data_IF_468598617327
#
_entry.id   IF_468598617327
#
_cell.length_a   1.000
_cell.length_b   1.000
_cell.length_c   1.000
_cell.angle_alpha   90.00
_cell.angle_beta   90.00
_cell.angle_gamma   90.00
#
_symmetry.space_group_name_H-M   'P 1'
#
loop_
_entity.id
_entity.type
_entity.pdbx_description
1 polymer ?
#
# COMPACT_ATOMS: atom_id res chain seq x y z
N UNK A 1 5.10 9.06 -3.31
CA UNK A 1 5.26 11.03 -3.47
C UNK A 1 5.18 11.44 -4.94
N UNK A 2 6.36 10.74 -5.55
CA UNK A 2 6.30 11.21 -6.78
C UNK A 2 5.60 11.06 -7.98
N UNK A 3 4.70 10.52 -8.02
CA UNK A 3 3.26 9.90 -8.60
C UNK A 3 2.54 11.07 -8.79
N UNK A 4 2.28 12.02 -7.35
CA UNK A 4 1.34 13.09 -7.60
C UNK A 4 1.60 14.51 -7.58
N UNK A 5 2.86 14.65 -7.62
CA UNK A 5 3.60 16.05 -8.09
C UNK A 5 3.15 16.47 -8.59
N UNK A 6 2.05 16.04 -10.28
CA UNK A 6 1.57 17.10 -11.17
C UNK A 6 -0.27 17.25 -10.60
N UNK A 7 -0.37 16.93 -9.85
CA UNK A 7 -2.28 16.43 -9.36
C UNK A 7 -2.56 17.88 -8.39
N UNK A 8 -2.74 19.25 -8.15
CA UNK A 8 -2.88 20.03 -7.44
C UNK A 8 -2.07 20.32 -6.10
N UNK A 9 -2.12 21.35 -5.26
CA UNK A 9 -1.45 21.13 -3.87
C UNK A 9 -1.67 20.00 -2.64
N UNK A 10 -0.16 19.47 -2.73
CA UNK A 10 -0.29 18.44 -1.86
C UNK A 10 -0.96 18.74 -0.51
N UNK A 11 -1.33 17.56 -0.11
CA UNK A 11 -2.43 17.85 0.99
C UNK A 11 -1.49 17.63 2.38
N UNK A 12 -2.15 17.81 3.43
CA UNK A 12 -1.03 18.06 4.49
C UNK A 12 -0.28 16.49 4.91
N UNK A 13 -0.90 15.26 4.59
CA UNK A 13 -0.09 14.04 4.92
C UNK A 13 1.07 13.75 3.48
N UNK A 14 0.51 14.71 2.23
CA UNK A 14 1.96 14.45 1.22
C UNK A 14 2.31 14.94 1.45
N UNK A 15 2.99 16.70 2.23
CA UNK A 15 3.98 17.60 2.25
C UNK A 15 4.73 16.94 3.53
N UNK A 16 3.97 15.48 3.97
CA UNK A 16 5.18 15.16 5.95
C UNK A 16 6.69 14.33 4.78
N UNK A 17 7.16 14.59 5.96
CA UNK A 17 8.84 14.42 5.71
C UNK A 17 8.72 12.82 5.24
N UNK A 18 9.90 12.11 4.71
CA UNK A 18 10.03 10.82 4.38
C UNK A 18 9.72 9.63 5.40
N UNK A 19 10.66 9.77 6.99
CA UNK A 19 10.32 9.28 8.30
C UNK A 19 9.07 9.32 9.00
N UNK A 20 8.23 9.60 8.42
CA UNK A 20 6.49 10.25 8.24
C UNK A 20 6.35 8.90 7.60
N UNK A 21 6.37 8.70 5.82
CA UNK A 21 6.03 7.92 5.65
C UNK A 21 6.72 6.08 5.76
N UNK A 22 7.79 6.64 6.34
CA UNK A 22 8.66 5.30 6.75
C UNK A 22 7.83 4.45 7.39
N UNK A 23 7.65 5.47 9.04
CA UNK A 23 6.87 4.51 10.19
C UNK A 23 5.39 4.25 9.46
N UNK A 24 4.60 4.97 8.78
CA UNK A 24 3.62 4.39 8.05
C UNK A 24 3.35 3.13 7.59
N UNK A 25 4.49 2.90 6.70
CA UNK A 25 4.84 1.72 5.87
C UNK A 25 5.27 0.43 7.18
N UNK A 26 6.17 0.49 7.92
CA UNK A 26 6.37 -0.14 9.15
C UNK A 26 5.39 -0.35 10.05
N UNK A 27 4.31 0.31 10.11
CA UNK A 27 3.01 -0.04 11.30
C UNK A 27 1.89 -1.00 10.48
N UNK A 28 2.27 -1.12 8.76
CA UNK A 28 1.26 -1.75 7.97
C UNK A 28 1.89 -3.18 8.08
N UNK A 29 3.03 -2.83 7.75
CA UNK A 29 4.17 -4.19 8.32
C UNK A 29 3.92 -5.05 9.82
N UNK A 30 3.43 -4.29 10.68
CA UNK A 30 3.11 -4.92 12.17
C UNK A 30 1.99 -5.35 12.11
N UNK A 31 1.09 -4.40 11.64
CA UNK A 31 -0.58 -5.25 11.24
C UNK A 31 -0.41 -6.29 10.76
N UNK A 32 0.21 -6.80 9.24
CA UNK A 32 0.27 -8.13 8.61
C UNK A 32 0.75 -8.63 9.42
N UNK A 33 1.92 -8.50 9.80
CA UNK A 33 2.54 -9.96 10.95
C UNK A 33 1.34 -10.58 12.15
N UNK A 34 0.90 -9.25 12.37
CA UNK A 34 -0.07 -9.87 13.90
C UNK A 34 -1.44 -10.68 13.38
N UNK A 35 -1.98 -9.95 11.69
CA UNK A 35 -3.38 -10.26 11.52
C UNK A 35 -3.09 -10.97 9.89
N UNK A 36 -2.33 -11.70 9.98
CA UNK A 36 -2.19 -12.37 8.16
C UNK A 36 -3.42 -12.79 7.83
N UNK A 37 -3.92 -13.69 8.27
CA UNK A 37 -5.46 -14.48 7.99
C UNK A 37 -6.89 -13.47 7.77
N UNK A 38 -6.67 -11.92 8.31
CA UNK A 38 -7.47 -10.96 7.42
C UNK A 38 -6.50 -9.61 6.64
N UNK A 39 -5.46 -9.93 6.97
CA UNK A 39 -4.57 -8.69 5.59
C UNK A 39 -3.55 -9.25 5.22
N UNK A 40 -3.93 -8.64 3.82
CA UNK A 40 -3.32 -9.61 2.61
C UNK A 40 -2.31 -8.36 1.89
N UNK A 41 -1.44 -8.70 1.46
CA UNK A 41 -0.16 -7.59 1.07
C UNK A 41 -0.39 -8.06 -0.38
N UNK A 42 -0.79 -7.02 -1.50
CA UNK A 42 -0.13 -6.65 -2.64
C UNK A 42 1.03 -5.97 -2.55
N UNK A 43 1.98 -6.44 -3.61
CA UNK A 43 2.99 -5.72 -3.89
C UNK A 43 2.85 -4.70 -5.14
N UNK A 44 2.88 -3.61 -5.18
CA UNK A 44 2.63 -2.23 -5.80
C UNK A 44 3.63 -1.85 -6.08
N UNK A 45 5.02 -2.61 -6.41
CA UNK A 45 6.26 -1.91 -7.39
C UNK A 45 6.08 -3.12 -8.41
N UNK A 46 5.25 -4.01 -8.98
CA UNK A 46 4.95 -4.57 -9.62
C UNK A 46 4.44 -4.01 -10.71
N UNK A 47 3.83 -4.66 -11.87
CA UNK A 47 3.20 -3.68 -13.14
C UNK A 47 1.63 -4.08 -12.60
N UNK A 48 1.25 -3.22 -13.26
CA UNK A 48 -0.40 -3.09 -13.03
C UNK A 48 -1.21 -4.38 -13.18
N UNK A 49 -0.77 -5.19 -13.94
CA UNK A 49 -1.53 -6.62 -14.29
C UNK A 49 -1.50 -7.53 -13.31
N UNK A 50 0.03 -7.83 -13.13
CA UNK A 50 0.52 -7.88 -11.97
C UNK A 50 0.11 -7.77 -10.70
N UNK A 51 -0.21 -6.74 -10.49
CA UNK A 51 -0.56 -6.05 -9.06
C UNK A 51 -2.14 -6.33 -9.00
N UNK A 52 -3.16 -6.25 -10.79
CA UNK A 52 -4.79 -6.40 -10.43
C UNK A 52 -4.67 -8.38 -9.93
N UNK A 53 -3.63 -9.12 -10.42
CA UNK A 53 -3.84 -10.68 -10.68
C UNK A 53 -3.62 -11.31 -9.06
N UNK A 54 -2.65 -10.13 -7.99
CA UNK A 54 -2.65 -10.53 -6.67
C UNK A 54 -3.47 -10.18 -6.29
N UNK A 55 -4.41 -9.27 -6.30
CA UNK A 55 -5.87 -8.59 -5.84
C UNK A 55 -6.78 -9.64 -6.25
N UNK A 56 -6.97 -10.44 -7.02
CA UNK A 56 -7.83 -10.89 -7.47
C UNK A 56 -7.62 -12.62 -6.86
N UNK A 57 -6.43 -13.39 -6.84
CA UNK A 57 -5.64 -14.25 -6.40
C UNK A 57 -6.41 -14.03 -4.88
N UNK A 58 -6.45 -13.31 -4.05
CA UNK A 58 -7.37 -13.17 -2.64
C UNK A 58 -8.60 -12.89 -2.59
N UNK A 59 -9.04 -12.19 -3.56
CA UNK A 59 -10.56 -12.44 -3.64
C UNK A 59 -10.94 -13.45 -3.87
N UNK A 60 -10.93 -13.94 -5.01
CA UNK A 60 -11.50 -15.81 -5.37
C UNK A 60 -11.19 -16.73 -4.50
N UNK A 61 -10.43 -16.80 -2.98
CA UNK A 61 -10.19 -17.88 -2.18
C UNK A 61 -10.99 -16.57 -0.83
N UNK A 62 -11.93 -15.84 -1.31
CA UNK A 62 -12.99 -15.99 0.43
C UNK A 62 -14.36 -16.51 -0.18
N UNK A 63 -14.58 -16.60 -1.91
CA UNK A 63 -15.78 -16.87 -2.24
C UNK A 63 -15.68 -18.78 -2.39
#
# INVERSE_FOLDING_TARGET
IKRKKNMHTLDRMENEKRDFHLRVYEGYQGLLALYPERIKRIDASKDIDDVHRQVLKYIDNII
#
